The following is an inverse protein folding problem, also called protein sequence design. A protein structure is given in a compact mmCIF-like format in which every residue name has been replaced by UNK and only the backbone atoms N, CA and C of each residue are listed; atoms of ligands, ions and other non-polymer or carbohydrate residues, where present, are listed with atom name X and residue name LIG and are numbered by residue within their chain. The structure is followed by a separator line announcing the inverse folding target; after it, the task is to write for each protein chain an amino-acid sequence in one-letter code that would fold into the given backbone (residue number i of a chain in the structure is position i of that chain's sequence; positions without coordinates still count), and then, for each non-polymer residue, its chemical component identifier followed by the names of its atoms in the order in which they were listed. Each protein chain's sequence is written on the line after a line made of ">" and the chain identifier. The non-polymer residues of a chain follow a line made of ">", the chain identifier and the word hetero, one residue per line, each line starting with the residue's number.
data_IF_325025193574
#
_entry.id   IF_325025193574
#
_cell.length_a   1.000
_cell.length_b   1.000
_cell.length_c   1.000
_cell.angle_alpha   90.00
_cell.angle_beta   90.00
_cell.angle_gamma   90.00
#
_symmetry.space_group_name_H-M   'P 1'
#
loop_
_entity.id
_entity.type
_entity.pdbx_description
1 polymer ?
#
# COMPACT_ATOMS: atom_id res chain seq x y z
N UNK A 1 -63.46 0.86 36.32
CA UNK A 1 -64.35 0.55 35.98
C UNK A 1 -65.25 1.90 34.63
N UNK A 2 -66.09 1.72 34.57
CA UNK A 2 -66.59 2.52 33.17
C UNK A 2 -65.80 2.28 31.42
N UNK A 3 -66.88 2.48 30.47
CA UNK A 3 -67.12 2.01 29.20
C UNK A 3 -67.35 3.25 28.50
N UNK A 4 -67.22 2.35 27.06
CA UNK A 4 -68.10 3.01 26.25
C UNK A 4 -68.13 4.70 25.08
N UNK A 5 -67.31 4.20 24.26
CA UNK A 5 -68.26 4.15 22.79
C UNK A 5 -67.29 4.22 21.85
N UNK A 6 -67.45 3.45 20.52
CA UNK A 6 -67.72 3.32 19.02
C UNK A 6 -68.51 4.29 18.73
N UNK A 7 -68.88 4.36 17.32
CA UNK A 7 -68.20 3.70 15.89
C UNK A 7 -68.24 5.09 14.56
N UNK A 8 -68.19 4.34 13.48
CA UNK A 8 -68.02 4.87 12.30
C UNK A 8 -67.39 5.58 11.26
N UNK A 9 -67.01 5.43 10.05
CA UNK A 9 -67.00 4.89 9.02
C UNK A 9 -65.85 5.10 7.87
N UNK A 10 -65.76 4.39 7.30
CA UNK A 10 -65.52 3.63 6.00
C UNK A 10 -65.42 4.16 4.66
N UNK A 11 -64.54 3.89 3.74
CA UNK A 11 -64.30 3.94 1.96
C UNK A 11 -63.17 3.95 1.72
N UNK A 12 -62.24 2.73 1.42
CA UNK A 12 -62.96 1.70 0.34
C UNK A 12 -63.19 2.58 -0.95
N UNK A 13 -61.46 2.65 -1.95
CA UNK A 13 -61.98 2.58 -3.23
C UNK A 13 -61.14 1.56 -3.89
N UNK A 14 -61.45 0.33 -4.38
CA UNK A 14 -60.33 -0.54 -5.08
C UNK A 14 -60.70 -0.42 -6.56
N UNK A 15 -59.95 -0.80 -7.50
CA UNK A 15 -59.73 -1.21 -8.86
C UNK A 15 -58.76 -1.60 -9.78
N UNK A 16 -57.92 -2.15 -9.58
CA UNK A 16 -58.31 -3.22 -10.30
C UNK A 16 -58.06 -3.33 -11.57
N UNK A 17 -56.76 -3.93 -12.39
CA UNK A 17 -57.13 -4.32 -13.86
C UNK A 17 -55.86 -3.92 -14.98
N UNK A 18 -55.04 -4.10 -15.55
CA UNK A 18 -54.76 -5.78 -15.96
C UNK A 18 -53.39 -6.21 -16.39
N UNK A 19 -52.74 -7.28 -16.56
CA UNK A 19 -52.23 -8.42 -17.38
C UNK A 19 -51.58 -7.96 -17.89
N UNK A 20 -50.25 -8.33 -18.60
CA UNK A 20 -49.78 -8.45 -19.78
C UNK A 20 -47.76 -8.92 -19.33
N UNK A 21 -47.50 -10.31 -19.78
CA UNK A 21 -46.33 -10.72 -19.86
C UNK A 21 -45.60 -10.48 -21.43
N UNK A 22 -44.26 -10.04 -20.81
CA UNK A 22 -43.45 -10.52 -21.97
C UNK A 22 -41.89 -10.19 -21.69
N UNK A 23 -41.07 -11.33 -21.73
CA UNK A 23 -39.75 -10.75 -21.17
C UNK A 23 -39.03 -10.31 -22.31
N UNK A 24 -37.70 -9.20 -22.41
CA UNK A 24 -37.02 -9.06 -23.05
C UNK A 24 -35.97 -8.44 -22.53
N UNK A 25 -34.93 -9.11 -22.29
CA UNK A 25 -33.04 -9.20 -22.15
C UNK A 25 -32.75 -7.83 -22.92
N UNK A 26 -32.33 -6.76 -22.32
CA UNK A 26 -31.00 -5.93 -23.22
C UNK A 26 -30.56 -5.09 -22.46
N UNK A 27 -29.10 -5.86 -22.18
CA UNK A 27 -28.04 -5.12 -21.26
C UNK A 27 -27.82 -3.73 -21.74
N UNK A 28 -28.29 -2.73 -21.36
CA UNK A 28 -27.73 -1.58 -21.66
C UNK A 28 -26.36 -0.78 -20.65
N UNK A 29 -25.73 -1.67 -20.67
CA UNK A 29 -24.01 -0.93 -19.92
C UNK A 29 -23.44 0.48 -20.82
N UNK A 30 -24.05 1.11 -20.35
CA UNK A 30 -23.16 2.86 -20.51
C UNK A 30 -22.37 2.66 -19.43
N UNK A 31 -20.90 2.49 -20.12
CA UNK A 31 -19.60 2.73 -19.56
C UNK A 31 -19.40 3.77 -20.77
N UNK A 32 -19.51 4.97 -19.68
CA UNK A 32 -18.76 6.64 -20.13
C UNK A 32 -17.24 6.01 -20.16
N UNK A 33 -16.43 6.10 -21.43
CA UNK A 33 -14.89 6.32 -21.03
C UNK A 33 -14.96 8.02 -20.81
N UNK A 34 -14.22 8.81 -20.19
CA UNK A 34 -13.61 10.07 -20.19
C UNK A 34 -11.88 9.77 -20.15
N UNK A 35 -11.42 10.20 -21.73
CA UNK A 35 -9.76 10.72 -21.68
C UNK A 35 -10.27 12.34 -22.03
N UNK A 36 -8.53 12.48 -21.10
CA UNK A 36 -8.19 13.94 -20.82
C UNK A 36 -6.85 13.82 -20.94
N UNK A 37 -6.28 14.23 -22.09
CA UNK A 37 -5.04 14.80 -22.28
C UNK A 37 -5.05 16.10 -21.95
N UNK A 38 -4.05 16.86 -21.07
CA UNK A 38 -3.77 17.94 -21.16
C UNK A 38 -2.17 18.50 -20.86
N UNK A 39 -1.87 18.50 -21.99
CA UNK A 39 -0.14 19.45 -22.02
C UNK A 39 0.04 20.80 -22.19
N UNK A 40 0.90 21.44 -21.78
CA UNK A 40 1.25 22.78 -22.19
C UNK A 40 1.99 23.81 -20.66
N UNK A 41 3.06 24.46 -21.00
CA UNK A 41 4.01 24.64 -21.38
C UNK A 41 5.03 25.34 -21.49
N UNK A 42 6.38 25.31 -21.46
CA UNK A 42 7.45 25.54 -21.30
C UNK A 42 8.03 26.75 -20.36
N UNK A 43 8.84 26.63 -19.53
CA UNK A 43 9.70 27.32 -19.08
C UNK A 43 11.47 27.24 -19.01
N UNK A 44 12.39 27.53 -20.45
CA UNK A 44 13.78 27.61 -20.44
C UNK A 44 13.97 28.89 -19.52
N UNK A 45 15.06 29.26 -19.06
CA UNK A 45 15.60 30.35 -18.47
C UNK A 45 15.54 30.18 -16.82
N UNK A 46 16.59 29.25 -15.99
CA UNK A 46 16.99 29.50 -14.97
C UNK A 46 18.79 29.84 -15.26
N UNK A 47 19.03 30.54 -14.50
CA UNK A 47 20.29 30.79 -14.47
C UNK A 47 21.38 30.05 -13.59
N UNK A 48 22.54 29.31 -13.80
CA UNK A 48 23.35 28.63 -13.43
C UNK A 48 23.92 28.90 -12.44
N UNK A 49 23.66 27.73 -11.23
CA UNK A 49 24.34 27.69 -9.82
C UNK A 49 25.71 28.61 -9.46
N UNK A 50 26.25 29.02 -8.59
CA UNK A 50 27.49 29.18 -8.62
C UNK A 50 28.43 28.13 -8.93
N UNK A 51 29.58 29.02 -9.10
CA UNK A 51 30.82 27.60 -8.82
C UNK A 51 31.88 28.44 -8.18
N UNK A 52 32.69 27.32 -7.24
CA UNK A 52 33.81 27.87 -6.55
C UNK A 52 34.62 27.34 -7.33
N UNK A 53 35.60 28.28 -7.64
CA UNK A 53 36.80 27.89 -8.04
C UNK A 53 37.83 27.66 -6.85
N UNK A 54 38.81 26.75 -6.63
CA UNK A 54 39.91 26.74 -5.90
C UNK A 54 40.62 27.52 -5.88
N UNK A 55 41.36 27.63 -5.05
CA UNK A 55 43.20 28.58 -5.06
C UNK A 55 43.67 27.75 -5.64
N UNK A 56 45.00 28.17 -5.97
CA UNK A 56 46.40 27.34 -6.34
C UNK A 56 47.19 26.55 -5.24
N UNK A 57 46.92 25.39 -5.09
CA UNK A 57 48.39 24.86 -4.45
C UNK A 57 49.50 24.99 -4.29
N UNK A 58 49.84 25.64 -2.95
CA UNK A 58 51.42 25.77 -2.75
C UNK A 58 51.56 24.77 -1.76
N UNK A 59 52.97 24.02 -2.05
CA UNK A 59 53.89 23.05 -0.96
C UNK A 59 53.31 21.86 0.09
N UNK A 60 53.33 20.81 -0.32
CA UNK A 60 52.80 20.04 0.19
C UNK A 60 53.99 19.37 1.60
N UNK A 61 53.64 19.47 2.56
CA UNK A 61 54.49 18.93 3.66
C UNK A 61 53.43 17.63 3.82
N UNK A 62 54.51 16.33 4.08
CA UNK A 62 53.74 15.24 4.32
C UNK A 62 52.56 15.19 6.09
N UNK A 63 51.42 15.32 5.31
CA UNK A 63 50.33 15.25 6.13
C UNK A 63 50.38 13.64 7.09
N UNK A 64 49.69 13.32 7.99
CA UNK A 64 50.00 12.19 8.32
C UNK A 64 48.94 11.50 8.14
N UNK A 65 48.91 9.92 8.36
CA UNK A 65 47.99 9.56 6.83
C UNK A 65 46.82 9.37 7.68
N UNK A 66 45.50 9.54 6.90
CA UNK A 66 43.85 9.70 7.94
C UNK A 66 43.58 8.55 8.27
N UNK A 67 43.47 8.32 9.64
CA UNK A 67 42.62 7.27 10.00
C UNK A 67 41.21 7.14 9.40
N UNK A 68 41.01 6.11 8.75
CA UNK A 68 39.69 5.88 8.41
C UNK A 68 38.74 6.21 9.51
N UNK A 69 37.79 7.19 9.15
CA UNK A 69 36.45 7.65 9.70
C UNK A 69 35.74 6.37 9.78
N UNK A 70 34.88 5.51 11.17
CA UNK A 70 34.50 4.31 11.14
C UNK A 70 33.22 4.04 10.08
N UNK A 71 33.11 3.67 8.97
CA UNK A 71 31.92 3.27 8.06
C UNK A 71 30.26 3.16 9.28
N UNK A 72 29.03 4.10 9.01
CA UNK A 72 28.01 4.17 9.81
C UNK A 72 28.07 3.02 9.96
N UNK A 73 27.44 2.48 11.54
CA UNK A 73 26.88 0.87 11.91
C UNK A 73 25.65 0.66 10.87
N UNK A 74 25.71 -0.62 10.90
CA UNK A 74 24.52 -1.00 10.08
C UNK A 74 23.25 -0.68 10.95
N UNK A 75 22.26 -0.26 11.29
CA UNK A 75 20.91 -0.48 11.77
C UNK A 75 20.88 -2.15 12.15
N UNK A 76 19.75 -2.15 13.78
CA UNK A 76 19.40 -3.16 13.97
C UNK A 76 18.07 -3.82 13.61
N UNK A 77 17.73 -5.23 13.60
CA UNK A 77 16.28 -5.53 13.65
C UNK A 77 15.75 -5.55 15.10
N UNK A 78 14.75 -4.43 15.00
CA UNK A 78 13.95 -4.66 16.06
C UNK A 78 13.93 -2.91 16.73
N UNK A 79 14.89 -2.34 16.04
CA UNK A 79 14.90 -0.74 15.83
C UNK A 79 13.39 -0.06 15.75
N UNK A 80 13.11 0.74 16.69
CA UNK A 80 11.64 1.45 16.34
C UNK A 80 12.58 2.75 15.53
N UNK A 81 11.35 3.03 14.36
CA UNK A 81 11.26 4.60 13.94
C UNK A 81 10.22 5.07 13.60
N UNK A 82 10.35 6.46 12.97
CA UNK A 82 9.05 7.13 12.24
C UNK A 82 9.52 8.23 11.60
N UNK A 83 9.34 7.11 10.36
CA UNK A 83 9.70 7.96 9.14
C UNK A 83 8.86 9.00 8.50
N UNK A 84 9.24 9.77 8.11
CA UNK A 84 8.26 11.15 7.72
C UNK A 84 7.35 11.00 6.85
N UNK A 85 6.63 12.36 6.47
CA UNK A 85 5.60 11.68 4.96
C UNK A 85 6.45 12.14 4.11
N UNK A 86 7.57 12.55 3.74
CA UNK A 86 8.24 11.75 2.22
C UNK A 86 8.45 10.58 2.13
N UNK A 87 9.29 9.85 3.28
CA UNK A 87 9.26 8.56 3.06
C UNK A 87 8.01 7.78 2.94
N UNK A 88 7.15 8.22 3.38
CA UNK A 88 5.96 7.22 3.83
C UNK A 88 5.13 7.26 1.65
N UNK A 89 5.42 8.39 1.36
CA UNK A 89 5.50 8.97 -0.12
C UNK A 89 5.82 8.16 -0.43
N UNK A 90 7.33 8.53 -0.40
CA UNK A 90 8.16 8.16 -1.65
C UNK A 90 8.31 6.23 -1.37
N UNK A 91 8.31 5.71 0.20
CA UNK A 91 8.39 4.34 0.65
C UNK A 91 9.87 4.04 0.67
N UNK A 92 10.81 4.95 0.50
CA UNK A 92 11.93 4.42 0.72
C UNK A 92 12.38 6.01 1.82
N UNK A 93 13.24 5.80 2.69
CA UNK A 93 14.04 6.58 3.81
C UNK A 93 15.43 6.35 4.15
N UNK A 94 16.09 7.75 4.02
CA UNK A 94 17.15 7.83 3.89
C UNK A 94 17.49 7.73 5.60
N UNK A 95 18.62 7.35 5.73
CA UNK A 95 19.12 7.29 7.45
C UNK A 95 19.73 7.75 7.84
N UNK A 96 19.24 8.87 8.12
CA UNK A 96 19.57 10.15 8.71
C UNK A 96 18.79 10.81 9.87
N UNK A 97 17.86 9.74 9.84
CA UNK A 97 16.89 9.93 11.72
C UNK A 97 17.63 9.01 12.52
N UNK A 98 18.11 8.87 13.97
CA UNK A 98 18.33 7.73 14.64
C UNK A 98 16.73 7.24 15.48
N UNK A 99 16.56 6.06 15.45
CA UNK A 99 16.13 5.31 16.22
C UNK A 99 15.25 5.89 17.33
N UNK A 100 14.09 5.84 17.24
CA UNK A 100 13.35 5.70 18.72
C UNK A 100 12.66 5.11 19.83
N UNK A 101 12.20 5.46 20.81
CA UNK A 101 11.57 4.13 21.57
C UNK A 101 10.20 3.88 20.61
N UNK A 102 10.14 2.49 21.10
CA UNK A 102 9.11 1.65 20.63
C UNK A 102 7.61 2.24 20.64
N UNK A 103 7.17 3.09 21.77
CA UNK A 103 6.12 3.61 22.12
C UNK A 103 5.88 4.29 21.06
N UNK A 104 5.15 4.61 20.55
CA UNK A 104 4.04 5.63 19.68
C UNK A 104 4.72 5.12 18.11
N UNK A 105 5.88 4.58 18.39
CA UNK A 105 6.45 4.20 16.75
C UNK A 105 5.34 3.72 15.47
N UNK A 106 5.90 3.77 13.96
CA UNK A 106 4.90 4.31 13.34
C UNK A 106 5.63 2.78 12.22
N UNK A 107 6.56 2.72 12.97
CA UNK A 107 7.27 1.67 11.88
C UNK A 107 8.85 0.79 13.15
N UNK A 108 8.83 -1.00 12.31
CA UNK A 108 9.84 -1.36 13.00
C UNK A 108 10.92 -2.03 12.23
N UNK A 109 11.96 -2.19 12.35
CA UNK A 109 13.36 -2.45 11.43
C UNK A 109 12.89 -4.18 11.54
N UNK A 110 12.59 -4.72 10.61
CA UNK A 110 12.12 -6.00 10.44
C UNK A 110 13.23 -6.87 9.86
N UNK A 111 14.38 -5.91 8.72
CA UNK A 111 15.41 -6.81 8.39
C UNK A 111 16.29 -5.92 8.30
N UNK A 112 17.60 -5.95 8.35
CA UNK A 112 18.70 -5.45 8.07
C UNK A 112 19.46 -6.42 6.99
N UNK A 113 20.52 -6.36 5.97
CA UNK A 113 21.10 -6.93 5.51
C UNK A 113 21.90 -6.17 4.17
N UNK A 114 22.98 -6.58 3.87
CA UNK A 114 23.66 -5.71 2.35
C UNK A 114 23.00 -5.68 1.47
N UNK A 115 23.41 -4.53 0.74
CA UNK A 115 22.55 -4.56 -0.25
C UNK A 115 23.16 -5.34 -1.63
N UNK A 116 22.22 -5.67 -2.31
CA UNK A 116 23.07 -6.79 -3.55
C UNK A 116 23.08 -5.71 -4.99
N UNK A 117 23.77 -5.82 -5.66
CA UNK A 117 24.29 -5.01 -7.26
C UNK A 117 23.49 -3.99 -7.55
N UNK A 118 21.62 -4.33 -7.51
CA UNK A 118 21.14 -3.59 -8.09
C UNK A 118 19.94 -3.11 -7.31
N UNK A 119 20.04 -3.29 -5.81
CA UNK A 119 19.69 -1.76 -4.58
C UNK A 119 20.90 -1.27 -4.98
N UNK A 120 22.35 -1.21 -4.50
CA UNK A 120 23.32 -0.43 -4.59
C UNK A 120 23.16 0.54 -6.17
N UNK A 121 23.02 -0.06 -7.22
CA UNK A 121 22.83 0.92 -8.30
C UNK A 121 21.91 1.54 -8.38
N UNK A 122 21.17 1.25 -7.34
CA UNK A 122 19.92 2.22 -7.42
C UNK A 122 19.79 3.59 -6.42
N UNK A 123 20.48 3.08 -5.23
CA UNK A 123 20.72 3.88 -4.36
C UNK A 123 21.76 5.02 -4.69
N UNK A 124 22.40 4.61 -5.80
CA UNK A 124 23.59 5.43 -5.56
C UNK A 124 23.18 6.32 -6.81
N UNK A 125 22.05 5.72 -8.00
CA UNK A 125 21.18 6.58 -8.54
C UNK A 125 19.71 7.42 -8.18
N UNK A 126 19.82 7.38 -6.42
CA UNK A 126 18.58 7.41 -5.93
C UNK A 126 17.39 7.16 -6.62
N UNK A 127 17.33 6.16 -7.62
CA UNK A 127 16.01 5.64 -8.01
C UNK A 127 14.95 4.84 -7.59
N UNK A 128 14.64 5.66 -6.43
CA UNK A 128 13.22 5.34 -5.64
C UNK A 128 12.78 4.01 -6.42
N UNK A 129 12.28 4.13 -7.46
CA UNK A 129 11.43 2.92 -8.09
C UNK A 129 12.54 1.69 -8.24
N UNK A 130 13.49 1.85 -8.74
CA UNK A 130 14.37 0.88 -9.23
C UNK A 130 14.68 0.08 -7.83
N UNK A 131 14.77 1.10 -6.08
CA UNK A 131 15.15 0.44 -5.59
C UNK A 131 14.04 -0.65 -4.27
N UNK A 132 12.94 0.08 -4.62
CA UNK A 132 11.90 -0.84 -4.15
C UNK A 132 11.13 -1.93 -5.01
N UNK A 133 12.08 -2.05 -6.35
CA UNK A 133 11.27 -3.17 -6.74
C UNK A 133 12.28 -4.13 -6.66
N UNK A 134 13.70 -3.48 -6.63
CA UNK A 134 14.50 -4.78 -6.38
C UNK A 134 15.05 -5.29 -4.82
N UNK A 135 14.12 -4.19 -3.85
CA UNK A 135 14.24 -4.49 -2.79
C UNK A 135 12.84 -5.61 -1.36
N UNK A 136 11.64 -5.25 -2.67
CA UNK A 136 10.41 -5.75 -1.96
C UNK A 136 10.41 -7.48 -1.91
N UNK A 137 10.96 -8.14 -3.36
CA UNK A 137 11.07 -9.58 -2.54
C UNK A 137 11.80 -10.06 -1.22
N UNK A 138 12.36 -9.05 -0.60
CA UNK A 138 13.16 -9.60 0.36
C UNK A 138 12.37 -8.71 1.47
N UNK A 139 11.71 -7.20 1.43
CA UNK A 139 11.00 -7.05 2.40
C UNK A 139 9.41 -7.54 2.72
N UNK A 140 9.28 -8.13 1.72
CA UNK A 140 7.29 -8.62 1.64
C UNK A 140 7.70 -9.94 2.44
N UNK A 141 8.71 -10.71 2.49
CA UNK A 141 9.13 -11.78 2.69
C UNK A 141 9.14 -11.64 4.53
N UNK A 142 9.78 -10.54 4.38
CA UNK A 142 10.47 -9.89 6.00
C UNK A 142 9.42 -9.68 6.84
N UNK A 143 8.65 -9.13 6.20
CA UNK A 143 7.21 -8.35 7.07
C UNK A 143 6.18 -9.57 7.16
N UNK A 144 6.70 -10.74 6.28
CA UNK A 144 5.63 -11.74 6.34
C UNK A 144 5.82 -12.83 7.62
N UNK A 145 6.70 -12.98 7.39
CA UNK A 145 7.63 -13.71 8.57
C UNK A 145 7.59 -13.17 9.97
N UNK A 146 7.77 -11.73 9.90
CA UNK A 146 7.49 -11.11 11.58
C UNK A 146 5.98 -11.06 11.51
N UNK A 147 5.53 -10.97 10.98
CA UNK A 147 3.94 -10.82 11.05
C UNK A 147 2.91 -12.35 11.48
N UNK A 148 3.98 -13.53 11.12
CA UNK A 148 3.42 -14.68 11.52
C UNK A 148 2.58 -15.36 10.63
N UNK A 149 2.81 -14.50 8.63
CA UNK A 149 1.77 -14.79 7.89
C UNK A 149 2.13 -15.06 6.95
N UNK A 150 1.54 -15.81 5.82
CA UNK A 150 1.84 -15.85 4.50
C UNK A 150 1.79 -14.61 3.67
N UNK A 151 2.11 -14.62 2.60
CA UNK A 151 2.42 -13.46 1.72
C UNK A 151 1.09 -13.00 1.16
N UNK A 152 -0.09 -13.65 0.43
CA UNK A 152 -1.62 -13.67 0.47
C UNK A 152 -2.32 -12.75 1.50
N UNK A 153 -1.93 -13.29 2.76
CA UNK A 153 -2.51 -12.91 3.82
C UNK A 153 -1.75 -11.24 4.28
N UNK A 154 -0.51 -11.33 4.42
CA UNK A 154 0.31 -9.55 3.62
C UNK A 154 -0.68 -9.13 3.10
N UNK A 155 -0.41 -8.90 1.99
CA UNK A 155 -0.97 -8.42 0.90
C UNK A 155 -2.79 -8.03 1.13
N UNK A 156 -3.50 -8.45 1.88
CA UNK A 156 -4.76 -8.33 2.06
C UNK A 156 -4.56 -7.60 3.86
N UNK A 157 -3.54 -6.93 4.05
CA UNK A 157 -3.28 -6.42 5.65
C UNK A 157 -3.19 -5.47 4.86
N UNK A 158 -3.59 -4.10 6.78
CA UNK A 158 -3.14 -3.08 6.31
C UNK A 158 -1.62 -2.92 6.71
N UNK A 159 -0.54 -4.16 6.40
CA UNK A 159 0.97 -3.71 6.84
C UNK A 159 1.89 -3.29 5.37
N UNK A 160 2.51 -3.08 5.63
CA UNK A 160 3.57 -3.02 4.67
C UNK A 160 5.17 -2.75 4.56
N UNK A 161 5.65 -2.28 3.92
CA UNK A 161 7.04 -1.43 4.08
C UNK A 161 7.59 -0.33 3.61
N UNK A 162 8.36 0.28 4.35
CA UNK A 162 9.42 1.13 4.17
C UNK A 162 10.38 0.81 3.93
N UNK A 163 11.19 0.90 2.57
CA UNK A 163 12.87 0.35 2.32
C UNK A 163 13.83 1.50 3.29
N UNK A 164 14.44 0.84 4.12
CA UNK A 164 15.97 2.27 4.31
C UNK A 164 17.00 1.89 4.04
N UNK A 165 17.23 2.99 3.67
CA UNK A 165 18.88 2.96 2.59
C UNK A 165 19.66 3.58 3.60
N UNK A 166 21.44 4.05 3.18
CA UNK A 166 21.92 4.60 4.14
C UNK A 166 22.11 6.39 3.42
N UNK A 167 22.08 7.39 4.51
CA UNK A 167 22.21 8.44 3.99
C UNK A 167 23.20 8.30 2.57
N UNK A 168 23.00 9.89 2.26
CA UNK A 168 24.24 10.44 1.49
C UNK A 168 25.89 10.23 1.99
N UNK A 169 25.50 10.93 2.86
CA UNK A 169 26.58 10.89 3.68
C UNK A 169 27.27 9.35 4.08
N UNK A 170 26.63 8.70 4.53
CA UNK A 170 26.66 6.64 5.29
C UNK A 170 27.35 6.46 3.86
N UNK A 171 27.01 6.20 2.69
CA UNK A 171 27.02 5.97 0.97
C UNK A 171 28.41 6.38 1.20
N UNK A 172 28.58 7.77 1.05
CA UNK A 172 30.33 8.07 0.93
C UNK A 172 31.64 7.52 1.72
N UNK A 173 30.87 7.20 2.98
CA UNK A 173 31.39 6.39 3.60
C UNK A 173 31.67 5.01 3.74
N UNK A 174 31.29 4.16 2.43
CA UNK A 174 31.17 3.11 2.19
C UNK A 174 29.58 2.05 2.73
N UNK A 175 29.13 2.62 3.37
CA UNK A 175 27.88 2.07 3.93
C UNK A 175 27.08 1.00 3.12
N UNK A 176 27.26 -0.20 3.28
CA UNK A 176 26.52 -1.08 2.16
C UNK A 176 25.34 -2.09 2.35
N UNK A 177 24.42 -1.51 3.27
CA UNK A 177 23.38 -1.85 4.02
C UNK A 177 22.08 -1.33 3.19
N UNK A 178 20.62 -2.71 3.81
CA UNK A 178 19.64 -1.91 3.52
C UNK A 178 18.41 -2.40 4.18
N UNK A 179 17.87 -1.90 4.88
CA UNK A 179 16.78 -2.18 5.88
C UNK A 179 14.95 -2.28 5.40
N UNK A 180 14.41 -3.30 5.61
CA UNK A 180 13.37 -2.87 5.53
C UNK A 180 12.42 -2.76 6.66
N UNK A 181 11.48 -1.65 6.87
CA UNK A 181 11.34 -1.36 8.04
C UNK A 181 9.40 -1.69 7.74
N UNK A 182 8.45 -2.30 9.24
CA UNK A 182 7.27 -2.68 8.51
C UNK A 182 6.44 -1.73 9.20
N UNK A 183 5.49 -0.93 8.04
CA UNK A 183 4.77 -0.29 8.80
C UNK A 183 3.43 -0.48 8.80
N UNK A 184 2.24 0.17 9.10
CA UNK A 184 0.79 -0.13 9.11
C UNK A 184 0.46 1.25 9.20
N UNK A 185 -0.24 1.12 7.83
CA UNK A 185 -0.92 2.30 6.96
C UNK A 185 -2.54 2.46 7.81
N UNK A 186 -2.83 3.54 8.52
CA UNK A 186 -4.12 4.05 8.83
C UNK A 186 -4.90 4.19 7.69
N UNK A 187 -4.34 5.05 6.77
CA UNK A 187 -4.92 5.08 5.33
C UNK A 187 -3.91 5.06 4.28
N UNK A 188 -4.47 5.68 2.78
CA UNK A 188 -3.12 5.90 1.97
C UNK A 188 -2.06 6.99 1.94
N UNK A 189 -2.54 7.72 2.75
CA UNK A 189 -1.43 8.84 3.21
C UNK A 189 -0.75 8.60 4.52
N UNK A 190 -1.56 7.92 5.58
CA UNK A 190 -1.01 8.27 7.03
C UNK A 190 -1.05 6.83 7.39
N UNK A 191 0.58 6.76 8.15
CA UNK A 191 1.16 5.63 8.92
C UNK A 191 -0.12 5.58 10.23
N UNK A 192 -0.64 4.55 10.63
CA UNK A 192 -0.88 4.36 12.06
C UNK A 192 0.45 3.72 13.40
N UNK A 193 0.30 4.01 14.10
CA UNK A 193 0.58 3.58 15.65
C UNK A 193 0.62 2.18 15.34
N UNK A 194 1.95 1.71 15.62
CA UNK A 194 2.11 0.15 15.80
C UNK A 194 1.76 -0.63 16.86
N UNK A 195 0.62 -1.53 16.93
CA UNK A 195 0.59 -2.38 17.78
C UNK A 195 1.23 -2.52 18.68
N UNK A 196 1.08 -3.11 20.20
CA UNK A 196 2.34 -3.04 21.55
C UNK A 196 3.08 -4.21 20.95
N UNK A 197 2.38 -5.13 20.32
CA UNK A 197 3.02 -6.47 20.05
C UNK A 197 2.95 -6.58 18.78
N UNK A 198 3.80 -6.41 17.68
CA UNK A 198 4.23 -6.48 15.90
C UNK A 198 4.26 -7.55 15.28
N UNK A 199 5.04 -8.44 16.38
CA UNK A 199 5.78 -9.94 15.81
C UNK A 199 4.62 -10.73 16.24
N UNK A 200 4.18 -11.46 15.10
CA UNK A 200 3.07 -12.68 15.22
C UNK A 200 1.51 -11.88 14.98
N UNK A 201 1.33 -10.45 14.88
CA UNK A 201 0.24 -9.35 14.82
C UNK A 201 -0.79 -10.24 13.95
N UNK A 202 -0.59 -10.61 12.96
CA UNK A 202 -1.55 -11.41 11.85
C UNK A 202 -1.89 -12.81 12.20
N UNK A 203 -1.25 -13.21 13.74
CA UNK A 203 -1.82 -14.61 13.74
C UNK A 203 -3.22 -14.63 14.44
N UNK A 204 -4.08 -15.24 14.88
CA UNK A 204 -5.37 -15.21 15.75
C UNK A 204 -6.11 -14.55 14.86
N UNK A 205 -7.28 -14.34 16.15
CA UNK A 205 -8.48 -13.92 15.62
C UNK A 205 -7.97 -12.47 15.65
N UNK A 206 -7.08 -11.52 16.57
CA UNK A 206 -7.12 -10.05 16.55
C UNK A 206 -6.10 -9.63 15.21
N UNK A 207 -5.68 -10.70 14.28
CA UNK A 207 -4.64 -10.58 13.32
C UNK A 207 -6.11 -9.62 12.07
N UNK A 208 -7.29 -10.42 12.58
CA UNK A 208 -8.46 -9.95 11.50
C UNK A 208 -8.56 -8.18 11.64
N UNK A 209 -8.44 -7.53 12.59
CA UNK A 209 -8.26 -6.09 12.49
C UNK A 209 -7.21 -4.99 11.71
N UNK A 210 -6.62 -5.96 11.58
CA UNK A 210 -5.13 -5.26 10.52
C UNK A 210 -5.43 -5.66 9.49
N UNK A 211 -7.04 -6.42 8.81
CA UNK A 211 -7.01 -6.58 7.58
C UNK A 211 -7.60 -5.30 6.70
N UNK A 212 -7.13 -5.56 5.28
CA UNK A 212 -7.55 -4.14 4.39
C UNK A 212 -9.18 -4.09 4.36
N UNK A 213 -9.97 -3.07 4.62
CA UNK A 213 -11.25 -3.13 4.18
C UNK A 213 -11.36 -1.46 4.05
N UNK A 214 -12.70 -1.31 3.40
CA UNK A 214 -12.94 0.39 2.83
C UNK A 214 -14.25 0.59 3.10
N UNK A 215 -14.13 2.11 3.68
CA UNK A 215 -15.23 2.97 4.18
C UNK A 215 -16.36 3.41 2.78
N UNK A 216 -17.88 3.14 2.60
CA UNK A 216 -18.52 4.01 1.83
C UNK A 216 -18.44 2.65 -0.17
N UNK A 217 -18.49 3.43 -1.00
CA UNK A 217 -18.75 2.60 -1.84
C UNK A 217 -16.91 2.61 -2.32
N UNK A 218 -16.40 1.26 -2.58
CA UNK A 218 -15.33 1.32 -3.26
C UNK A 218 -14.60 1.34 -4.28
N UNK A 219 -15.82 2.36 -5.59
CA UNK A 219 -15.56 1.99 -6.95
C UNK A 219 -15.25 3.90 -6.15
N UNK A 220 -15.36 4.65 -5.41
CA UNK A 220 -15.38 6.06 -4.91
C UNK A 220 -14.14 6.21 -3.95
N UNK A 221 -13.78 5.10 -3.74
CA UNK A 221 -13.15 4.78 -2.03
C UNK A 221 -11.03 5.89 -2.54
N UNK A 222 -11.29 6.86 -1.43
CA UNK A 222 -9.57 7.06 -1.16
C UNK A 222 -8.53 6.25 -0.91
N UNK A 223 -8.72 4.85 -0.78
CA UNK A 223 -7.93 4.18 -0.35
C UNK A 223 -8.36 2.69 1.01
N UNK A 224 -7.51 1.84 1.50
CA UNK A 224 -7.67 1.48 2.57
C UNK A 224 -7.74 1.45 3.92
N UNK A 225 -8.51 1.82 5.09
CA UNK A 225 -8.59 1.41 6.33
C UNK A 225 -8.00 0.00 6.99
N UNK A 226 -8.01 -0.14 7.96
CA UNK A 226 -7.89 -1.35 9.25
C UNK A 226 -9.19 -1.99 9.52
N UNK A 227 -9.73 -2.96 9.37
CA UNK A 227 -10.94 -3.39 9.35
C UNK A 227 -11.29 -3.34 11.08
N UNK A 228 -10.51 -3.04 11.89
CA UNK A 228 -10.94 -2.77 12.89
C UNK A 228 -12.04 -1.40 13.16
N UNK A 229 -11.88 -0.37 11.93
CA UNK A 229 -12.46 0.77 11.68
C UNK A 229 -13.74 0.47 11.17
N UNK A 230 -15.21 1.22 11.10
CA UNK A 230 -16.50 1.58 10.71
C UNK A 230 -16.09 0.72 9.00
N UNK A 231 -16.55 0.25 8.39
CA UNK A 231 -16.42 -0.42 6.69
C UNK A 231 -17.71 -0.82 6.36
N UNK A 232 -17.63 -0.56 4.76
CA UNK A 232 -18.45 -1.39 3.93
C UNK A 232 -17.91 -2.86 3.14
N UNK A 233 -16.66 -3.02 3.33
CA UNK A 233 -16.33 -4.01 2.86
C UNK A 233 -14.77 -4.20 3.20
N UNK A 234 -15.04 -5.95 3.08
CA UNK A 234 -13.66 -6.60 3.74
C UNK A 234 -12.78 -7.38 2.42
N UNK A 235 -11.68 -7.03 2.76
CA UNK A 235 -10.40 -7.79 1.69
C UNK A 235 -10.45 -9.36 2.05
N UNK A 236 -10.63 -9.83 1.78
CA UNK A 236 -11.37 -11.39 1.88
C UNK A 236 -9.99 -12.49 0.99
N UNK A 237 -9.52 -11.97 -0.25
CA UNK A 237 -8.79 -12.59 -1.41
C UNK A 237 -7.66 -11.88 -2.22
N UNK A 238 -6.62 -12.42 -2.43
CA UNK A 238 -5.91 -11.48 -3.31
C UNK A 238 -5.33 -12.74 -4.38
N UNK A 239 -5.22 -11.88 -5.54
CA UNK A 239 -4.89 -12.49 -7.02
C UNK A 239 -3.34 -11.68 -7.45
N UNK A 240 -2.41 -12.69 -7.61
CA UNK A 240 -1.22 -12.91 -8.38
C UNK A 240 -1.85 -12.28 -9.74
N UNK A 241 -0.85 -11.17 -10.50
CA UNK A 241 -1.54 -10.27 -11.80
C UNK A 241 -0.21 -10.77 -12.40
N UNK A 242 0.73 -11.29 -12.17
CA UNK A 242 1.95 -11.51 -12.85
C UNK A 242 3.19 -11.90 -12.28
N UNK A 243 4.08 -12.40 -12.91
CA UNK A 243 5.54 -12.54 -12.15
C UNK A 243 6.17 -11.67 -12.39
N UNK A 244 7.20 -11.84 -11.23
CA UNK A 244 8.00 -10.41 -11.26
C UNK A 244 8.94 -9.51 -12.03
N UNK A 245 8.96 -10.24 -13.42
CA UNK A 245 9.84 -9.44 -14.55
C UNK A 245 8.77 -9.03 -15.46
N UNK A 246 7.30 -9.50 -15.62
CA UNK A 246 6.37 -9.16 -16.78
C UNK A 246 6.16 -7.76 -16.55
N UNK A 247 5.63 -7.11 -17.98
CA UNK A 247 5.58 -5.53 -18.23
C UNK A 247 4.24 -5.38 -17.75
N UNK A 248 4.10 -4.27 -17.31
CA UNK A 248 2.38 -4.20 -17.19
C UNK A 248 1.51 -4.09 -18.33
N UNK A 249 0.37 -5.06 -17.85
CA UNK A 249 -0.49 -5.79 -19.21
C UNK A 249 -1.67 -4.25 -19.39
N UNK A 250 -1.61 -3.31 -19.04
CA UNK A 250 -2.38 -1.98 -19.15
C UNK A 250 -3.72 -2.15 -18.25
N UNK A 251 -4.09 -1.09 -17.79
CA UNK A 251 -5.09 -1.13 -17.02
C UNK A 251 -6.82 -1.75 -17.36
N UNK A 252 -6.81 -1.91 -18.31
CA UNK A 252 -7.95 -2.79 -18.95
C UNK A 252 -8.00 -4.26 -18.74
N UNK A 253 -6.95 -4.80 -19.21
CA UNK A 253 -6.20 -6.37 -18.99
C UNK A 253 -6.26 -6.70 -17.17
N UNK A 254 -5.66 -5.99 -16.39
CA UNK A 254 -5.70 -5.54 -15.34
C UNK A 254 -7.23 -5.92 -14.33
N UNK A 255 -7.79 -4.59 -15.01
CA UNK A 255 -9.26 -4.88 -14.06
C UNK A 255 -10.13 -5.92 -14.38
N UNK A 256 -9.93 -6.78 -15.91
CA UNK A 256 -10.63 -7.97 -16.61
C UNK A 256 -10.46 -9.16 -15.77
N UNK A 257 -9.03 -9.15 -15.63
CA UNK A 257 -8.50 -10.26 -14.59
C UNK A 257 -8.77 -9.98 -13.38
N UNK A 258 -9.41 -8.97 -12.73
CA UNK A 258 -9.61 -8.90 -10.98
C UNK A 258 -11.65 -9.88 -11.28
N UNK A 259 -12.13 -9.18 -12.09
CA UNK A 259 -13.69 -8.97 -12.43
C UNK A 259 -13.52 -10.75 -12.77
N UNK A 260 -12.95 -11.09 -13.40
CA UNK A 260 -12.73 -12.97 -13.78
C UNK A 260 -12.43 -13.34 -12.22
N UNK A 261 -11.82 -13.03 -11.79
CA UNK A 261 -10.65 -13.93 -10.50
C UNK A 261 -11.74 -13.63 -9.21
N UNK A 262 -12.05 -12.39 -9.09
CA UNK A 262 -12.81 -12.12 -7.47
C UNK A 262 -13.85 -13.22 -6.98
N UNK A 263 -14.94 -13.12 -7.78
CA UNK A 263 -15.53 -13.39 -7.52
C UNK A 263 -15.57 -14.78 -7.28
N UNK A 264 -15.13 -15.86 -7.39
CA UNK A 264 -14.99 -17.36 -6.58
C UNK A 264 -14.13 -17.32 -5.00
N UNK A 265 -13.34 -15.97 -5.09
CA UNK A 265 -13.04 -15.72 -3.75
C UNK A 265 -13.96 -15.38 -2.97
N UNK A 266 -14.52 -14.26 -3.41
CA UNK A 266 -15.50 -13.47 -2.74
C UNK A 266 -16.60 -14.49 -2.14
N UNK A 267 -17.15 -15.11 -3.25
CA UNK A 267 -18.28 -16.34 -2.89
C UNK A 267 -17.67 -17.19 -2.02
N UNK A 268 -16.77 -17.72 -2.10
CA UNK A 268 -15.83 -19.21 -0.94
C UNK A 268 -15.80 -18.08 0.65
N UNK A 269 -15.50 -16.85 0.69
CA UNK A 269 -15.57 -15.94 1.57
C UNK A 269 -17.49 -15.75 2.43
N UNK A 270 -17.96 -15.33 1.64
CA UNK A 270 -19.35 -15.63 1.99
C UNK A 270 -20.09 -16.63 2.46
N UNK A 271 -19.38 -17.32 1.70
CA UNK A 271 -20.54 -19.00 2.04
C UNK A 271 -21.66 -19.18 1.10
N UNK A 272 -21.94 -18.22 0.12
CA UNK A 272 -23.08 -18.19 -0.61
C UNK A 272 -23.25 -19.03 -1.96
N UNK A 273 -24.79 -19.40 -2.13
CA UNK A 273 -24.59 -19.94 -3.44
C UNK A 273 -25.48 -18.74 -4.32
N UNK A 274 -26.01 -17.82 -3.86
CA UNK A 274 -26.96 -16.83 -4.09
C UNK A 274 -26.12 -15.58 -4.97
N UNK A 275 -26.63 -14.30 -5.08
CA UNK A 275 -26.00 -13.44 -5.91
C UNK A 275 -25.41 -12.32 -4.44
N UNK A 276 -24.26 -11.97 -5.13
CA UNK A 276 -23.32 -11.01 -3.62
C UNK A 276 -22.77 -9.85 -4.80
N UNK A 277 -22.49 -9.27 -3.80
CA UNK A 277 -22.00 -7.82 -4.27
C UNK A 277 -20.30 -8.00 -4.22
N UNK A 278 -19.36 -7.63 -4.73
CA UNK A 278 -17.88 -7.79 -4.89
C UNK A 278 -17.37 -6.57 -5.10
N UNK A 279 -16.25 -6.35 -5.17
CA UNK A 279 -14.99 -5.22 -5.69
C UNK A 279 -13.65 -5.47 -5.04
N UNK A 280 -12.65 -4.86 -5.90
CA UNK A 280 -11.11 -5.49 -6.00
C UNK A 280 -10.18 -4.10 -6.55
N UNK A 281 -9.31 -4.42 -5.61
CA UNK A 281 -8.64 -2.98 -5.88
C UNK A 281 -7.25 -3.71 -6.17
N UNK A 282 -6.87 -2.77 -7.61
CA UNK A 282 -5.49 -3.39 -8.43
C UNK A 282 -4.31 -2.58 -8.54
N UNK A 283 -2.96 -3.27 -8.76
CA UNK A 283 -1.89 -2.30 -8.79
C UNK A 283 -2.25 -0.91 -9.97
N UNK A 284 -1.90 -0.03 -10.04
CA UNK A 284 -1.24 0.92 -10.73
C UNK A 284 -0.13 0.85 -11.23
N UNK A 285 -0.10 1.10 -12.64
CA UNK A 285 1.09 1.05 -13.56
C UNK A 285 2.12 1.68 -12.58
N UNK A 286 2.26 2.67 -11.86
CA UNK A 286 3.39 3.12 -10.85
C UNK A 286 3.72 2.37 -9.52
N UNK A 287 2.64 1.72 -8.89
CA UNK A 287 2.79 0.12 -8.43
C UNK A 287 3.57 -0.71 -9.29
N UNK A 288 3.23 -1.12 -10.46
CA UNK A 288 3.57 -2.43 -11.10
C UNK A 288 5.06 -2.04 -11.72
N UNK A 289 5.36 -0.74 -11.42
CA UNK A 289 7.29 -0.63 -12.24
C UNK A 289 7.66 -0.55 -10.64
N UNK A 290 7.18 -0.48 -9.44
CA UNK A 290 7.45 -0.44 -8.01
C UNK A 290 7.31 -1.95 -7.58
N UNK A 291 7.33 -2.85 -8.22
CA UNK A 291 7.02 -4.03 -8.01
C UNK A 291 5.59 -4.96 -7.44
N UNK A 292 4.72 -4.24 -7.16
CA UNK A 292 3.59 -4.88 -6.61
C UNK A 292 2.95 -5.55 -7.81
N UNK A 293 2.44 -6.90 -7.43
CA UNK A 293 1.85 -7.57 -8.73
C UNK A 293 0.54 -8.24 -8.02
N UNK A 294 -0.13 -7.54 -6.80
CA UNK A 294 -1.20 -8.54 -5.88
C UNK A 294 -2.44 -7.52 -6.44
N UNK A 295 -3.38 -7.66 -6.68
CA UNK A 295 -4.66 -7.08 -6.48
C UNK A 295 -5.37 -7.95 -5.15
N UNK A 296 -6.06 -7.05 -4.70
CA UNK A 296 -7.04 -7.77 -3.57
C UNK A 296 -8.67 -7.41 -3.72
N UNK A 297 -9.27 -8.62 -3.45
CA UNK A 297 -11.00 -8.91 -3.71
C UNK A 297 -11.24 -8.77 -2.47
N UNK A 298 -12.66 -7.70 -2.57
CA UNK A 298 -13.74 -7.56 -1.69
C UNK A 298 -14.86 -7.86 -1.45
N UNK A 299 -15.00 -8.29 -0.50
CA UNK A 299 -16.84 -8.94 -0.29
C UNK A 299 -17.11 -7.77 0.47
N UNK A 300 -18.50 -7.20 0.05
CA UNK A 300 -19.26 -6.03 1.09
C UNK A 300 -19.92 -6.81 2.03
N UNK A 301 -19.49 -5.92 3.82
CA UNK A 301 -19.74 -6.29 4.71
C UNK A 301 -20.57 -5.00 5.64
N UNK A 302 -21.29 -5.29 6.61
CA UNK A 302 -21.33 -4.34 7.40
C UNK A 302 -20.66 -4.25 8.81
N UNK A 303 -19.94 -3.28 9.13
CA UNK A 303 -19.36 -3.27 10.50
C UNK A 303 -19.70 -1.59 10.89
#
# INVERSE_FOLDING_TARGET
>A
MSALRRPRTRARNSLLGVVGAAALVLVTACGSAGDISGAAPGADDAPPPPVRSLPPATGTTPAPTPTAEPVAAPPKAGECRKPSTVDVALRVSDDDAAPITCSGATSVTSLVRPMNASVKAAVTAYDTTRILRSARPYCERAAAGWLGTDAKTLKRSQFGFVVGVPSAAQTAEGADWMRCDLVLSANSARLAALPARTKNALKGKRGRDFMQCVRGDIRSASGTVTCSTRHQWRGVDTIRLGAAKVRYPGTKKVQATMRDRCPAGVRRYLDTRGSFDYGYISPSRTAWQRGERWGVCFAKTKK
#
